data_IF_094040420953
#
_entry.id   IF_094040420953
#
_cell.length_a   1.000
_cell.length_b   1.000
_cell.length_c   1.000
_cell.angle_alpha   90.00
_cell.angle_beta   90.00
_cell.angle_gamma   90.00
#
_symmetry.space_group_name_H-M   'P 1'
#
loop_
_entity.id
_entity.type
_entity.pdbx_description
1 polymer ?
#
# COMPACT_ATOMS: atom_id res chain seq x y z
N UNK A 1 -1.43 -10.42 12.44
CA UNK A 1 -0.16 -9.31 12.24
C UNK A 1 1.03 -9.87 12.04
N UNK A 2 1.04 -11.31 12.41
CA UNK A 2 2.53 -12.29 11.96
C UNK A 2 2.46 -11.83 10.31
N UNK A 3 2.07 -11.95 9.40
CA UNK A 3 2.19 -11.57 8.07
C UNK A 3 2.89 -10.09 8.10
N UNK A 4 2.33 -9.49 8.61
CA UNK A 4 2.98 -7.89 8.14
C UNK A 4 4.47 -7.54 8.67
N UNK A 5 4.83 -8.55 9.94
CA UNK A 5 6.04 -8.46 10.65
C UNK A 5 7.11 -9.23 9.67
N UNK A 6 6.67 -10.34 8.83
CA UNK A 6 7.44 -11.15 7.78
C UNK A 6 7.76 -10.32 7.27
N UNK A 7 6.83 -9.70 6.23
CA UNK A 7 7.62 -8.66 5.31
C UNK A 7 8.61 -7.38 5.48
N UNK A 8 7.88 -6.82 7.07
CA UNK A 8 8.74 -5.55 7.40
C UNK A 8 10.13 -6.54 7.77
N UNK A 9 10.31 -7.92 8.39
CA UNK A 9 12.03 -7.61 8.33
C UNK A 9 12.17 -7.80 7.40
N UNK A 10 12.21 -8.75 6.15
CA UNK A 10 11.92 -8.49 4.37
C UNK A 10 12.84 -7.05 4.05
N UNK A 11 11.63 -6.49 3.90
CA UNK A 11 11.59 -4.81 4.03
C UNK A 11 12.84 -4.07 4.14
N UNK A 12 13.16 -4.44 5.78
CA UNK A 12 14.35 -3.71 6.45
C UNK A 12 15.80 -4.59 5.75
N UNK A 13 15.98 -5.94 5.36
CA UNK A 13 16.56 -6.58 5.38
C UNK A 13 17.17 -6.45 3.70
N UNK A 14 16.24 -6.18 2.91
CA UNK A 14 16.27 -5.50 1.69
C UNK A 14 17.27 -4.55 1.65
N UNK A 15 16.87 -3.01 2.08
CA UNK A 15 17.15 -2.05 2.41
C UNK A 15 18.81 -2.25 2.85
N UNK A 16 18.94 -3.05 3.94
CA UNK A 16 20.21 -3.17 4.34
C UNK A 16 21.05 -3.53 3.70
N UNK A 17 20.66 -4.77 2.81
CA UNK A 17 21.70 -5.05 1.47
C UNK A 17 21.93 -4.15 0.08
N UNK A 18 21.51 -2.43 0.45
CA UNK A 18 21.70 -1.69 -0.34
C UNK A 18 22.58 -0.64 0.04
N UNK A 19 23.29 -1.03 1.14
CA UNK A 19 23.99 -0.92 2.04
C UNK A 19 25.50 -0.97 2.02
N UNK A 20 26.75 -0.42 1.89
CA UNK A 20 27.80 -0.78 1.74
C UNK A 20 28.12 -1.31 3.55
N UNK A 21 28.94 -2.34 3.69
CA UNK A 21 29.68 -3.29 4.98
C UNK A 21 29.37 -2.33 6.49
N UNK A 22 30.11 -1.42 6.17
CA UNK A 22 30.28 -0.60 7.21
C UNK A 22 29.20 0.90 7.78
N UNK A 23 27.89 0.82 6.96
CA UNK A 23 27.01 1.81 7.18
C UNK A 23 26.23 1.34 8.77
N UNK A 24 25.83 1.64 9.72
CA UNK A 24 25.05 1.04 10.72
C UNK A 24 23.77 1.83 10.36
N UNK A 25 22.77 0.80 10.19
CA UNK A 25 21.31 1.33 10.01
C UNK A 25 20.82 1.55 11.99
N UNK A 26 19.72 2.47 12.01
CA UNK A 26 19.13 2.76 12.95
C UNK A 26 17.76 2.77 12.24
N UNK A 27 16.98 1.86 13.16
CA UNK A 27 15.40 1.43 13.14
C UNK A 27 14.67 1.87 14.63
N UNK A 28 13.72 2.59 13.83
CA UNK A 28 12.58 3.00 15.12
C UNK A 28 11.55 2.34 14.87
N UNK A 29 11.07 1.00 16.30
CA UNK A 29 9.75 0.99 15.97
C UNK A 29 9.01 1.90 16.86
N UNK A 30 8.26 2.70 16.34
CA UNK A 30 7.84 4.06 17.26
C UNK A 30 6.99 3.87 18.33
N UNK A 31 5.63 2.77 17.89
CA UNK A 31 4.51 2.70 18.75
C UNK A 31 4.41 0.51 19.00
N UNK A 32 6.01 0.35 19.97
CA UNK A 32 6.15 -0.61 19.25
C UNK A 32 5.24 -2.09 20.18
N UNK A 33 4.70 -1.73 21.26
CA UNK A 33 3.34 -2.49 22.08
C UNK A 33 4.17 -3.46 22.91
N UNK A 34 4.48 -4.83 22.50
CA UNK A 34 5.71 -5.67 23.22
C UNK A 34 6.80 -5.76 22.64
N UNK A 35 7.11 -4.86 21.82
CA UNK A 35 8.48 -4.62 21.00
C UNK A 35 8.52 -5.67 19.88
N UNK A 36 7.69 -6.47 20.19
CA UNK A 36 8.05 -8.27 18.48
C UNK A 36 8.37 -7.33 16.97
N UNK A 37 7.81 -6.61 16.83
CA UNK A 37 8.63 -5.44 15.63
C UNK A 37 9.77 -5.50 15.28
N UNK A 38 10.04 -4.82 16.28
CA UNK A 38 11.74 -3.77 16.52
C UNK A 38 12.58 -5.30 16.95
N UNK A 39 12.10 -5.72 17.82
CA UNK A 39 12.83 -7.21 18.32
C UNK A 39 13.24 -8.15 17.15
N UNK A 40 12.56 -7.97 16.29
CA UNK A 40 12.49 -9.35 15.49
C UNK A 40 13.67 -8.50 14.58
N UNK A 41 13.50 -7.37 14.16
CA UNK A 41 14.48 -6.66 13.25
C UNK A 41 15.55 -6.61 13.73
N UNK A 42 15.66 -6.42 15.38
CA UNK A 42 17.16 -6.75 15.72
C UNK A 42 17.84 -7.80 15.78
N UNK A 43 16.64 -8.95 15.96
CA UNK A 43 17.48 -10.19 15.52
C UNK A 43 17.95 -10.89 14.55
N UNK A 44 17.03 -10.54 13.51
CA UNK A 44 16.98 -11.09 11.96
C UNK A 44 17.79 -10.36 11.20
N UNK A 45 17.74 -9.09 11.15
CA UNK A 45 18.64 -7.96 10.36
C UNK A 45 19.73 -7.75 10.95
N UNK A 46 20.19 -7.72 11.97
CA UNK A 46 21.21 -6.80 12.68
C UNK A 46 21.71 -5.65 12.72
N UNK A 47 20.33 -5.04 12.77
CA UNK A 47 20.62 -3.33 13.00
C UNK A 47 20.26 -2.38 14.07
N UNK A 48 20.93 -1.06 14.25
CA UNK A 48 20.84 -1.22 15.85
C UNK A 48 18.88 -0.42 15.56
N UNK A 49 18.51 -0.73 16.81
CA UNK A 49 16.77 -0.72 16.95
C UNK A 49 16.55 -0.26 18.61
N UNK A 50 15.38 0.64 18.21
CA UNK A 50 15.31 1.47 18.88
C UNK A 50 13.38 0.77 19.02
N UNK A 51 13.25 0.59 20.32
CA UNK A 51 11.16 0.19 20.23
C UNK A 51 10.95 1.07 21.23
N UNK A 52 10.13 1.97 21.08
CA UNK A 52 9.05 2.81 21.63
C UNK A 52 7.90 2.53 22.48
N UNK A 53 7.25 2.81 23.59
CA UNK A 53 5.50 3.09 23.45
C UNK A 53 5.53 4.07 24.72
N UNK A 54 4.50 4.64 24.86
CA UNK A 54 4.31 5.81 25.50
C UNK A 54 3.13 4.68 26.81
N UNK A 55 2.84 3.40 26.78
CA UNK A 55 2.45 2.59 27.72
C UNK A 55 3.48 1.70 28.86
N UNK A 56 3.71 2.18 29.91
CA UNK A 56 4.31 1.60 31.10
C UNK A 56 4.65 -0.05 30.80
N UNK A 57 3.55 -0.48 31.09
CA UNK A 57 3.30 -2.14 31.01
C UNK A 57 4.24 -2.65 29.54
N UNK A 58 3.72 -1.76 28.45
CA UNK A 58 4.49 -2.05 27.26
C UNK A 58 5.55 -1.84 27.42
N UNK A 59 6.96 -0.74 27.71
CA UNK A 59 7.88 -0.52 27.78
C UNK A 59 8.39 -1.69 28.88
N UNK A 60 7.59 -2.28 30.20
CA UNK A 60 8.20 -3.03 30.74
C UNK A 60 8.18 -4.68 30.19
N UNK A 61 7.31 -4.84 29.64
CA UNK A 61 6.91 -5.76 28.66
C UNK A 61 8.44 -6.16 27.23
N UNK A 62 8.78 -5.15 26.92
CA UNK A 62 9.94 -4.76 25.91
C UNK A 62 11.34 -5.12 26.37
N UNK A 63 11.33 -4.69 27.42
CA UNK A 63 12.69 -4.58 28.04
C UNK A 63 13.06 -6.36 29.04
N UNK A 64 11.60 -6.92 29.20
CA UNK A 64 11.91 -8.42 29.45
C UNK A 64 11.86 -9.26 28.30
N UNK A 65 11.73 -8.72 27.33
CA UNK A 65 11.52 -9.56 25.67
C UNK A 65 12.70 -9.37 25.37
N UNK A 66 13.36 -8.34 25.30
CA UNK A 66 14.69 -8.31 24.94
C UNK A 66 15.79 -8.82 25.64
N UNK A 67 15.63 -8.95 27.05
CA UNK A 67 16.71 -9.89 28.07
C UNK A 67 16.13 -10.82 27.89
N UNK A 68 15.44 -11.35 27.48
CA UNK A 68 14.78 -13.03 27.54
C UNK A 68 15.74 -13.52 26.03
N UNK A 69 15.33 -12.87 25.25
CA UNK A 69 16.32 -12.79 23.55
C UNK A 69 17.83 -12.17 23.48
N UNK A 70 18.06 -11.83 24.59
CA UNK A 70 19.80 -11.30 24.93
C UNK A 70 19.93 -10.61 23.79
N UNK A 71 18.96 -9.64 23.41
CA UNK A 71 19.14 -8.43 22.15
C UNK A 71 19.47 -7.05 22.80
N UNK A 72 20.73 -6.47 22.50
CA UNK A 72 20.85 -5.26 22.78
C UNK A 72 20.07 -4.14 21.47
N UNK A 73 19.21 -3.76 22.50
CA UNK A 73 17.93 -2.59 22.34
C UNK A 73 17.76 -1.69 22.96
N UNK A 74 17.92 -0.34 22.09
CA UNK A 74 17.02 0.97 23.14
C UNK A 74 15.89 0.54 23.75
N UNK A 75 15.42 0.82 24.58
CA UNK A 75 14.10 0.82 24.95
C UNK A 75 13.56 2.09 25.66
N UNK A 76 12.92 2.65 24.84
CA UNK A 76 12.34 4.37 25.13
C UNK A 76 10.64 3.81 25.75
N UNK A 77 10.99 4.90 26.47
CA UNK A 77 8.95 4.67 27.09
C UNK A 77 8.77 6.28 27.42
N UNK A 78 8.70 7.45 25.95
CA UNK A 78 8.43 8.13 25.43
C UNK A 78 7.30 8.89 24.68
N UNK A 79 6.88 9.69 24.87
CA UNK A 79 5.64 10.03 23.44
C UNK A 79 6.35 9.94 21.93
N UNK A 80 5.58 9.71 21.23
CA UNK A 80 6.33 9.11 20.15
C UNK A 80 6.72 10.48 19.16
N UNK A 81 6.11 11.45 19.20
CA UNK A 81 6.43 12.55 18.57
C UNK A 81 7.05 13.18 19.21
N UNK A 82 7.94 13.49 20.24
CA UNK A 82 8.38 14.28 21.07
C UNK A 82 9.59 13.21 20.90
N UNK A 83 9.69 11.62 20.43
CA UNK A 83 11.15 11.18 20.18
C UNK A 83 11.60 11.31 18.73
N UNK A 84 10.86 11.24 17.99
CA UNK A 84 10.78 11.72 16.65
C UNK A 84 10.93 12.80 16.28
N UNK A 85 10.71 13.88 16.93
CA UNK A 85 11.06 15.30 16.95
C UNK A 85 12.99 15.58 17.45
N UNK A 86 13.13 14.84 18.68
CA UNK A 86 14.38 15.08 19.08
C UNK A 86 15.57 14.09 18.44
N UNK A 87 15.30 13.04 17.90
CA UNK A 87 16.03 12.11 17.24
C UNK A 87 16.01 11.92 15.72
N UNK A 88 16.98 11.59 14.92
CA UNK A 88 16.93 10.99 13.30
C UNK A 88 17.31 9.73 13.56
N UNK A 89 16.20 8.68 12.51
CA UNK A 89 16.47 7.39 12.58
C UNK A 89 16.40 7.12 10.76
N UNK A 90 17.19 6.09 10.31
CA UNK A 90 16.89 5.64 8.72
C UNK A 90 16.06 4.98 8.71
N UNK A 91 15.28 4.12 9.36
CA UNK A 91 14.00 3.41 9.17
C UNK A 91 13.27 3.76 10.10
N UNK A 92 12.03 4.34 10.45
CA UNK A 92 10.94 4.42 11.12
C UNK A 92 9.47 3.83 11.12
N UNK A 93 9.38 2.71 11.83
CA UNK A 93 7.92 2.24 11.49
C UNK A 93 7.05 2.94 12.43
N UNK A 94 6.14 3.56 11.71
CA UNK A 94 4.51 3.33 12.62
C UNK A 94 3.36 2.61 12.06
N UNK A 95 3.05 2.01 13.46
CA UNK A 95 1.83 1.42 13.34
C UNK A 95 1.27 1.26 14.50
N UNK A 96 0.62 2.06 14.67
CA UNK A 96 -0.51 2.56 15.70
C UNK A 96 -1.79 1.17 15.73
N UNK A 97 -2.58 1.54 16.77
CA UNK A 97 -3.85 0.91 16.89
C UNK A 97 -4.66 2.33 16.44
N UNK A 98 -5.49 1.99 14.87
CA UNK A 98 -5.97 3.17 14.19
C UNK A 98 -5.33 3.52 13.41
N UNK A 99 -5.90 4.99 13.05
CA UNK A 99 -5.37 5.97 12.22
C UNK A 99 -3.43 6.46 12.85
N UNK A 100 -2.96 6.25 11.23
CA UNK A 100 -1.27 6.90 11.62
C UNK A 100 -1.47 8.23 11.32
N UNK A 101 -2.33 8.91 11.33
CA UNK A 101 -2.07 10.47 10.98
C UNK A 101 -1.71 11.08 11.78
N UNK A 102 -1.65 10.89 13.45
CA UNK A 102 -1.28 11.70 14.76
C UNK A 102 -0.22 11.74 14.57
N UNK A 103 1.00 10.83 13.84
CA UNK A 103 2.29 10.49 14.28
C UNK A 103 3.38 10.77 12.81
N UNK A 104 2.61 11.20 11.47
CA UNK A 104 2.66 11.07 10.31
C UNK A 104 4.17 12.27 9.82
N UNK A 105 3.83 13.41 10.33
CA UNK A 105 4.84 14.75 10.56
C UNK A 105 5.69 14.42 11.46
N UNK A 106 5.66 14.05 12.44
CA UNK A 106 6.69 14.04 12.97
C UNK A 106 7.84 13.11 12.66
N UNK A 107 7.12 12.07 12.17
CA UNK A 107 7.73 10.28 11.64
C UNK A 107 8.93 10.97 9.89
N UNK A 108 7.52 12.16 9.19
CA UNK A 108 8.10 12.18 8.23
C UNK A 108 9.87 13.39 8.59
N UNK A 109 9.55 14.30 8.90
CA UNK A 109 10.75 15.29 9.49
C UNK A 109 11.71 14.25 10.19
N UNK A 110 11.45 13.47 10.36
CA UNK A 110 12.64 11.79 11.33
C UNK A 110 13.47 11.57 10.31
N UNK A 111 12.56 10.34 9.74
CA UNK A 111 13.00 9.39 9.02
C UNK A 111 13.82 9.85 7.67
N UNK A 112 14.75 9.35 7.77
CA UNK A 112 16.25 9.48 6.71
C UNK A 112 16.22 8.67 5.36
N UNK A 113 15.13 7.31 5.61
CA UNK A 113 16.03 6.42 4.39
C UNK A 113 14.42 5.64 3.81
N UNK A 114 14.17 5.22 5.12
CA UNK A 114 12.89 4.71 4.58
C UNK A 114 11.96 4.99 5.64
N UNK A 115 10.42 5.28 5.22
CA UNK A 115 9.20 4.97 6.40
C UNK A 115 8.23 4.22 6.31
N UNK A 116 7.89 3.17 7.23
CA UNK A 116 6.99 2.39 6.96
C UNK A 116 5.85 2.87 8.02
N UNK A 117 4.86 2.47 7.36
CA UNK A 117 3.26 2.93 8.06
C UNK A 117 2.33 2.17 7.91
N UNK A 118 1.56 1.57 9.11
CA UNK A 118 0.53 1.15 8.48
C UNK A 118 -1.14 1.68 9.56
N UNK A 119 -2.02 1.46 8.79
CA UNK A 119 -3.29 2.11 8.75
C UNK A 119 -4.04 0.85 9.37
N UNK A 120 -5.05 1.03 10.83
CA UNK A 120 -5.57 -0.25 10.56
C UNK A 120 -7.26 0.60 10.70
N UNK A 121 -7.68 1.59 10.14
CA UNK A 121 -8.51 2.74 10.22
C UNK A 121 -9.26 2.40 8.82
N UNK A 122 -9.15 1.26 8.47
CA UNK A 122 -9.50 1.03 7.09
C UNK A 122 -10.85 1.89 6.18
N UNK A 123 -12.19 1.64 7.28
CA UNK A 123 -13.18 2.31 7.07
C UNK A 123 -13.41 3.84 6.57
N UNK A 124 -12.40 4.38 7.48
CA UNK A 124 -12.39 5.87 7.10
C UNK A 124 -11.67 6.09 5.59
N UNK A 125 -10.42 5.58 5.55
CA UNK A 125 -10.01 5.40 3.69
C UNK A 125 -10.94 4.59 2.67
N UNK A 126 -11.33 3.53 3.37
CA UNK A 126 -11.87 3.27 1.97
C UNK A 126 -13.53 4.14 1.81
N UNK A 127 -13.91 4.79 2.26
CA UNK A 127 -15.04 5.55 2.12
C UNK A 127 -16.27 5.05 3.16
N UNK A 128 -16.20 3.82 4.16
CA UNK A 128 -17.19 3.75 4.39
C UNK A 128 -17.44 4.95 5.96
N UNK A 129 -16.78 5.28 6.37
CA UNK A 129 -17.08 6.43 7.22
C UNK A 129 -15.97 7.51 6.94
N UNK A 130 -16.86 8.31 5.53
CA UNK A 130 -16.29 9.64 4.90
C UNK A 130 -15.85 11.03 5.52
N UNK A 131 -16.54 11.14 6.58
CA UNK A 131 -16.11 12.33 7.50
C UNK A 131 -14.78 12.25 8.25
N UNK A 132 -15.04 10.58 8.47
CA UNK A 132 -13.32 10.79 9.24
C UNK A 132 -12.42 10.22 8.42
N UNK A 133 -12.51 10.06 6.71
CA UNK A 133 -11.74 10.29 6.26
C UNK A 133 -11.17 11.91 6.23
N UNK A 134 -12.34 12.25 5.69
CA UNK A 134 -11.56 13.88 5.30
C UNK A 134 -10.98 14.12 6.60
N UNK A 135 -11.21 14.33 7.97
CA UNK A 135 -10.88 14.76 9.17
C UNK A 135 -9.54 14.61 9.28
N UNK A 136 -9.01 12.77 8.70
CA UNK A 136 -7.88 12.50 9.30
C UNK A 136 -6.49 12.54 7.90
N UNK A 137 -7.20 12.69 6.84
CA UNK A 137 -6.25 12.55 6.49
C UNK A 137 -6.72 13.68 4.53
N UNK A 138 -7.22 14.40 5.22
CA UNK A 138 -7.57 15.91 4.14
C UNK A 138 -7.69 15.43 2.81
N UNK A 139 -8.91 14.23 2.75
CA UNK A 139 -8.83 13.68 0.96
C UNK A 139 -10.29 13.56 0.96
N UNK A 140 -10.81 13.14 -0.11
CA UNK A 140 -12.35 12.12 -0.19
C UNK A 140 -12.29 10.92 -0.57
N UNK A 141 -12.24 10.02 0.30
CA UNK A 141 -12.43 8.61 -0.07
C UNK A 141 -14.17 8.55 -0.62
N UNK A 142 -13.73 7.52 -1.24
CA UNK A 142 -15.10 7.04 -2.62
C UNK A 142 -15.09 5.56 -1.60
N UNK A 143 -15.99 4.69 -1.55
CA UNK A 143 -16.51 3.17 -1.66
C UNK A 143 -16.98 2.84 -2.81
N UNK A 144 -15.58 2.15 -3.75
CA UNK A 144 -15.80 1.52 -4.74
C UNK A 144 -15.40 -0.11 -4.55
N UNK A 145 -15.66 -0.41 -5.68
CA UNK A 145 -14.77 -2.04 -5.62
C UNK A 145 -13.53 -1.78 -5.48
N UNK A 146 -13.14 -0.78 -5.87
CA UNK A 146 -11.49 -0.85 -5.56
C UNK A 146 -10.99 0.12 -4.43
N UNK A 147 -11.87 0.02 -3.69
CA UNK A 147 -12.00 1.36 -2.26
C UNK A 147 -10.32 1.04 -1.88
N UNK A 148 -10.06 -0.73 -1.87
CA UNK A 148 -8.74 -0.61 -0.78
C UNK A 148 -7.44 -0.31 -1.48
N UNK A 149 -7.26 0.28 -2.85
CA UNK A 149 -6.28 1.28 -3.63
C UNK A 149 -6.55 2.14 -3.49
N UNK A 150 -7.90 2.89 -3.73
CA UNK A 150 -8.38 4.43 -3.02
C UNK A 150 -7.51 4.71 -1.63
N UNK A 151 -7.82 4.27 -1.01
CA UNK A 151 -7.48 3.88 0.32
C UNK A 151 -6.16 4.16 0.95
N UNK A 152 -5.53 2.97 -0.04
CA UNK A 152 -3.90 3.02 0.24
C UNK A 152 -3.30 4.33 -0.59
N UNK A 153 -4.02 4.74 -1.85
CA UNK A 153 -3.29 6.09 -2.16
C UNK A 153 -3.90 7.60 -1.49
N UNK A 154 -4.71 7.41 -0.40
CA UNK A 154 -5.24 8.26 0.26
C UNK A 154 -4.27 8.48 1.05
N UNK A 155 -3.33 7.22 2.03
CA UNK A 155 -2.65 7.21 2.98
C UNK A 155 -1.76 7.69 2.39
N UNK A 156 -1.00 6.99 1.27
CA UNK A 156 0.38 7.36 0.34
C UNK A 156 0.39 9.13 0.66
N UNK A 157 -1.01 10.02 -0.03
CA UNK A 157 -0.99 10.95 -0.24
C UNK A 157 -0.81 11.87 0.44
N UNK A 158 -1.51 11.43 1.85
CA UNK A 158 -1.34 12.16 3.18
C UNK A 158 0.18 12.38 3.73
N UNK A 159 0.49 11.42 3.64
CA UNK A 159 2.28 11.15 4.21
C UNK A 159 2.85 12.06 3.06
N UNK A 160 2.94 12.31 1.84
CA UNK A 160 3.85 12.56 1.00
C UNK A 160 3.62 14.34 1.21
N UNK A 161 2.35 14.35 1.26
CA UNK A 161 1.87 15.83 1.78
C UNK A 161 2.90 16.30 2.63
N UNK A 162 2.84 15.75 3.90
CA UNK A 162 3.62 16.05 5.04
C UNK A 162 4.99 16.32 5.01
N UNK A 163 5.79 14.97 3.99
CA UNK A 163 6.89 14.86 3.40
C UNK A 163 7.88 16.41 2.85
N UNK A 164 7.32 16.65 1.73
CA UNK A 164 7.81 17.83 0.98
C UNK A 164 7.91 19.01 1.38
N UNK A 165 6.49 19.17 2.73
CA UNK A 165 7.19 20.46 3.55
C UNK A 165 8.56 20.35 4.10
N UNK A 166 9.27 18.97 4.04
CA UNK A 166 10.71 19.48 4.77
C UNK A 166 11.67 18.78 3.19
N UNK A 167 11.03 19.09 2.28
CA UNK A 167 12.06 19.44 0.83
C UNK A 167 12.56 17.65 0.90
N UNK A 168 11.78 16.87 1.21
CA UNK A 168 11.65 15.06 1.08
C UNK A 168 10.92 14.61 0.40
N UNK A 169 11.22 13.70 -0.78
CA UNK A 169 10.36 13.11 -1.42
C UNK A 169 9.90 11.72 -1.02
N UNK A 170 9.01 10.72 -1.78
CA UNK A 170 8.89 9.49 -1.43
C UNK A 170 8.98 8.71 -2.30
N UNK A 171 9.04 7.56 -2.65
CA UNK A 171 8.77 6.62 -3.56
C UNK A 171 8.53 5.39 -2.57
N UNK A 172 7.14 4.92 -3.18
CA UNK A 172 6.28 3.97 -2.50
C UNK A 172 7.21 2.64 -3.00
N UNK A 173 7.83 1.51 -2.93
CA UNK A 173 8.41 0.32 -3.06
C UNK A 173 7.57 -0.58 -2.72
N UNK A 174 7.00 -1.14 -1.62
CA UNK A 174 5.80 -2.38 -1.66
C UNK A 174 4.80 -1.84 -0.82
N UNK A 175 3.65 -1.88 -1.09
CA UNK A 175 2.38 -1.84 -0.53
C UNK A 175 1.52 -2.63 0.05
N UNK A 176 0.73 -3.01 0.36
CA UNK A 176 -0.22 -3.90 0.94
C UNK A 176 -1.52 -3.64 1.46
N UNK A 177 -2.31 -4.05 1.08
CA UNK A 177 -4.11 -4.26 1.50
C UNK A 177 -3.84 -5.76 2.14
N UNK A 178 -3.96 -6.35 3.79
CA UNK A 178 -4.33 -6.97 4.10
C UNK A 178 -5.11 -7.28 5.28
N UNK A 179 -6.44 -7.91 5.16
CA UNK A 179 -7.34 -8.69 6.33
C UNK A 179 -7.93 -6.84 6.83
N UNK A 180 -7.54 -6.51 7.49
CA UNK A 180 -8.54 -4.88 8.18
C UNK A 180 -7.31 -4.17 8.00
N UNK A 181 -6.22 -4.15 7.81
CA UNK A 181 -4.84 -3.11 7.68
C UNK A 181 -4.06 -2.69 6.22
N UNK A 182 -4.01 -1.56 5.67
CA UNK A 182 -2.92 -0.61 4.69
C UNK A 182 -1.86 -0.97 5.30
N UNK A 183 -0.69 -1.63 4.68
CA UNK A 183 0.73 -1.01 5.07
C UNK A 183 1.90 -0.74 3.30
N UNK A 184 2.11 0.33 3.94
CA UNK A 184 3.10 1.14 2.79
C UNK A 184 4.61 1.00 3.39
N UNK A 185 5.05 1.24 2.46
CA UNK A 185 6.89 1.11 2.43
C UNK A 185 7.26 2.27 1.53
N UNK A 186 8.08 2.97 2.05
CA UNK A 186 8.55 4.41 0.99
C UNK A 186 9.68 4.41 1.38
N UNK A 187 10.52 4.79 -0.06
CA UNK A 187 12.45 4.96 0.32
C UNK A 187 12.16 6.75 0.48
N UNK A 188 12.62 6.97 0.99
CA UNK A 188 12.86 8.98 1.26
C UNK A 188 13.88 9.25 0.46
N UNK A 189 14.21 10.30 -0.62
CA UNK A 189 15.43 11.00 -0.80
C UNK A 189 14.99 12.62 -0.17
N UNK A 190 15.89 13.68 -0.60
CA UNK A 190 15.99 14.76 -0.31
C UNK A 190 16.22 15.28 -2.05
N UNK A 191 15.10 16.26 -1.85
CA UNK A 191 15.47 17.43 -2.98
C UNK A 191 14.07 18.09 -3.39
N UNK A 192 14.69 19.45 -3.25
CA UNK A 192 13.24 20.14 -3.70
C UNK A 192 12.23 20.08 -5.12
N UNK A 193 13.78 19.61 -6.19
CA UNK A 193 12.49 19.17 -7.06
C UNK A 193 12.33 17.71 -7.11
N UNK A 194 12.84 16.71 -6.37
CA UNK A 194 12.17 15.63 -6.11
C UNK A 194 10.70 15.53 -5.32
N UNK A 195 10.80 16.28 -4.00
CA UNK A 195 9.42 16.54 -3.60
C UNK A 195 8.72 17.23 -4.62
N UNK A 196 9.21 18.45 -5.66
CA UNK A 196 8.23 19.08 -6.70
C UNK A 196 7.63 17.94 -7.39
N UNK A 197 8.57 16.79 -7.40
CA UNK A 197 7.96 15.54 -8.63
C UNK A 197 6.95 15.15 -7.57
N UNK A 198 6.86 14.81 -6.41
CA UNK A 198 5.83 14.06 -5.49
C UNK A 198 4.57 14.43 -5.97
N UNK A 199 4.99 16.31 -5.83
CA UNK A 199 3.44 16.92 -5.85
C UNK A 199 3.36 16.75 -6.83
N UNK A 200 3.77 17.08 -8.07
CA UNK A 200 2.97 16.61 -9.57
C UNK A 200 2.11 15.36 -9.83
N UNK A 201 2.54 14.68 -8.81
CA UNK A 201 2.30 13.17 -9.12
C UNK A 201 0.86 12.94 -8.33
N UNK A 202 0.47 13.63 -7.12
CA UNK A 202 -0.77 13.79 -6.77
C UNK A 202 -1.73 14.20 -8.04
N UNK A 203 -3.13 13.65 -7.27
CA UNK A 203 -3.80 14.03 -8.15
C UNK A 203 -5.67 13.44 -7.35
N UNK A 204 -6.40 13.30 -8.36
CA UNK A 204 -7.62 12.53 -8.31
C UNK A 204 -7.91 11.63 -9.04
N UNK A 205 -9.59 10.93 -8.44
CA UNK A 205 -10.11 9.71 -9.48
C UNK A 205 -11.69 10.74 -9.35
N UNK A 206 -11.72 10.66 -10.95
CA UNK A 206 -13.37 10.63 -11.08
C UNK A 206 -14.18 9.74 -11.10
N UNK A 207 -15.07 8.88 -10.86
CA UNK A 207 -15.86 7.56 -11.20
C UNK A 207 -16.95 8.20 -11.57
N UNK A 208 -17.58 7.44 -12.02
CA UNK A 208 -19.75 7.27 -12.26
C UNK A 208 -19.72 5.85 -12.02
N UNK A 209 -20.68 5.92 -10.99
CA UNK A 209 -21.97 5.18 -10.50
C UNK A 209 -22.57 4.23 -10.91
N UNK A 210 -23.06 5.12 -12.37
CA UNK A 210 -24.30 4.59 -12.93
C UNK A 210 -23.36 3.70 -13.83
N UNK A 211 -22.27 3.59 -14.81
CA UNK A 211 -21.99 2.67 -15.80
C UNK A 211 -20.55 2.21 -15.17
N UNK A 212 -19.66 2.87 -14.56
CA UNK A 212 -18.67 2.31 -13.78
C UNK A 212 -17.09 2.92 -14.73
N UNK A 213 -17.75 3.87 -15.43
CA UNK A 213 -16.39 4.69 -16.15
C UNK A 213 -15.44 5.50 -15.00
N UNK A 214 -14.27 5.85 -15.36
CA UNK A 214 -13.66 6.19 -14.35
C UNK A 214 -12.17 6.57 -15.27
N UNK A 215 -11.57 7.99 -14.64
CA UNK A 215 -10.46 8.32 -15.24
C UNK A 215 -9.87 9.22 -13.79
N UNK A 216 -8.40 9.45 -14.08
CA UNK A 216 -7.56 10.39 -13.01
C UNK A 216 -7.51 11.43 -13.45
N UNK A 217 -7.34 12.69 -12.57
CA UNK A 217 -7.12 13.69 -12.75
C UNK A 217 -5.49 14.56 -12.10
N UNK A 218 -4.37 14.82 -12.86
CA UNK A 218 -3.18 15.33 -12.36
C UNK A 218 -3.08 16.84 -11.66
N UNK A 219 -3.22 16.99 -10.57
CA UNK A 219 -2.49 18.13 -9.80
C UNK A 219 -3.56 18.06 -8.76
N UNK A 220 -3.36 19.05 -7.96
CA UNK A 220 -4.22 19.45 -6.68
C UNK A 220 -5.11 20.06 -6.48
N UNK A 221 -5.64 20.85 -7.70
CA UNK A 221 -6.92 21.28 -7.64
C UNK A 221 -7.09 21.20 -8.94
N UNK A 222 -7.76 19.71 -8.84
CA UNK A 222 -8.08 19.98 -10.78
C UNK A 222 -9.86 20.15 -10.79
N UNK A 223 -9.89 20.51 -11.83
CA UNK A 223 -11.67 20.88 -12.21
C UNK A 223 -12.28 19.96 -13.24
N UNK A 224 -12.77 18.85 -12.31
CA UNK A 224 -13.11 17.15 -12.94
C UNK A 224 -14.54 17.95 -13.86
N UNK A 225 -14.77 17.16 -14.87
CA UNK A 225 -16.20 17.53 -15.41
C UNK A 225 -17.33 16.91 -14.59
N UNK A 226 -18.39 17.98 -14.66
CA UNK A 226 -19.47 17.32 -13.83
C UNK A 226 -20.25 16.07 -13.67
N UNK A 227 -20.42 15.53 -15.01
CA UNK A 227 -21.35 14.67 -15.76
C UNK A 227 -20.08 13.67 -16.45
N UNK A 228 -20.69 12.76 -16.69
CA UNK A 228 -19.93 11.30 -17.35
C UNK A 228 -20.40 11.34 -18.80
N UNK A 229 -19.08 11.46 -19.54
CA UNK A 229 -19.26 11.38 -20.93
C UNK A 229 -19.79 10.15 -21.51
N UNK A 230 -20.20 9.28 -21.08
CA UNK A 230 -20.59 7.89 -21.23
C UNK A 230 -22.05 7.93 -21.02
N UNK A 231 -23.03 8.15 -20.04
CA UNK A 231 -24.03 8.11 -19.41
C UNK A 231 -24.72 9.14 -19.14
N UNK A 232 -23.88 10.68 -18.98
CA UNK A 232 -24.27 11.82 -18.09
C UNK A 232 -24.77 11.62 -17.16
N UNK A 233 -24.58 10.84 -16.42
CA UNK A 233 -24.51 10.79 -14.66
C UNK A 233 -24.02 11.68 -14.26
N UNK A 234 -23.98 12.45 -13.03
CA UNK A 234 -23.13 13.14 -12.20
C UNK A 234 -21.94 12.16 -11.48
N UNK A 235 -21.06 12.85 -11.57
CA UNK A 235 -19.46 11.68 -11.22
C UNK A 235 -19.22 12.46 -10.10
N UNK A 236 -18.52 11.23 -9.18
CA UNK A 236 -18.01 11.31 -7.85
C UNK A 236 -16.49 11.77 -7.90
N UNK A 237 -15.54 11.90 -7.19
CA UNK A 237 -14.37 12.25 -7.03
C UNK A 237 -13.90 12.01 -5.61
N UNK A 238 -12.65 11.42 -5.80
CA UNK A 238 -11.82 11.04 -4.86
C UNK A 238 -10.82 11.48 -4.54
N UNK A 239 -10.03 12.01 -3.75
CA UNK A 239 -9.08 12.35 -3.71
C UNK A 239 -8.56 14.07 -2.84
N UNK A 240 -7.67 14.29 -2.46
CA UNK A 240 -6.42 14.11 -3.08
C UNK A 240 -5.41 12.80 -3.00
N UNK A 241 -5.18 12.55 -3.52
CA UNK A 241 -4.23 11.07 -3.08
C UNK A 241 -3.00 10.73 -4.48
N UNK A 242 -2.41 10.13 -4.38
CA UNK A 242 -1.03 9.27 -4.93
C UNK A 242 -1.51 8.55 -6.40
N UNK A 243 -0.88 9.49 -7.04
CA UNK A 243 -0.98 8.34 -8.76
C UNK A 243 0.05 8.12 -9.35
N UNK A 244 1.20 8.07 -8.19
CA UNK A 244 2.44 7.45 -8.79
C UNK A 244 2.31 5.92 -8.65
N UNK A 245 3.45 5.15 -8.67
CA UNK A 245 3.30 3.57 -8.83
C UNK A 245 3.31 3.25 -7.37
N UNK A 246 2.89 2.14 -7.04
CA UNK A 246 2.62 1.95 -5.30
C UNK A 246 3.62 0.69 -4.95
N UNK A 247 4.72 0.05 -6.22
CA UNK A 247 5.70 -0.61 -6.13
C UNK A 247 7.02 -0.56 -7.08
N UNK A 248 8.22 -1.10 -6.46
CA UNK A 248 9.01 -0.72 -7.22
C UNK A 248 9.96 -2.18 -7.43
N UNK A 249 9.84 -2.21 -8.64
CA UNK A 249 10.09 -4.31 -9.06
C UNK A 249 11.31 -4.68 -8.59
N UNK A 250 12.43 -3.60 -8.68
CA UNK A 250 13.79 -4.25 -8.26
C UNK A 250 13.78 -4.76 -6.87
N UNK A 251 12.86 -3.91 -5.67
CA UNK A 251 12.89 -3.81 -4.30
C UNK A 251 11.98 -4.96 -4.27
N UNK A 252 10.69 -5.10 -4.99
CA UNK A 252 10.08 -6.32 -4.66
C UNK A 252 11.10 -7.08 -4.75
N UNK A 253 11.39 -7.91 -5.91
CA UNK A 253 12.49 -8.44 -6.13
C UNK A 253 13.79 -9.20 -5.02
N UNK A 254 14.15 -8.40 -4.49
CA UNK A 254 15.13 -8.24 -3.43
C UNK A 254 14.17 -8.62 -1.98
N UNK A 255 13.06 -8.11 -1.75
CA UNK A 255 12.25 -8.63 -0.67
C UNK A 255 11.28 -10.27 -0.59
N UNK A 256 11.25 -10.53 -1.78
CA UNK A 256 10.94 -11.78 -2.01
C UNK A 256 12.18 -12.79 -2.21
N UNK A 257 13.62 -12.10 -2.21
CA UNK A 257 14.70 -13.24 -2.23
C UNK A 257 14.54 -13.09 -0.66
N UNK A 258 14.57 -12.45 0.12
CA UNK A 258 14.66 -12.28 1.74
C UNK A 258 13.90 -13.05 2.16
N UNK A 259 12.51 -13.14 2.03
CA UNK A 259 11.48 -13.85 2.04
C UNK A 259 12.21 -15.67 2.00
N UNK A 260 12.91 -15.69 0.75
CA UNK A 260 12.67 -16.75 0.56
C UNK A 260 13.49 -17.69 1.07
N UNK A 261 14.87 -16.41 1.10
CA UNK A 261 16.15 -17.00 2.17
C UNK A 261 16.00 -17.56 3.73
N UNK A 262 15.03 -16.42 4.03
CA UNK A 262 14.34 -16.45 5.87
C UNK A 262 13.77 -17.58 6.27
N UNK A 263 13.32 -17.64 7.51
CA UNK A 263 12.85 -18.36 8.15
C UNK A 263 11.81 -17.78 8.96
N UNK A 264 10.23 -17.47 8.18
CA UNK A 264 9.16 -16.79 8.25
C UNK A 264 7.61 -17.81 8.50
N UNK A 265 6.75 -17.54 9.51
CA UNK A 265 6.09 -18.78 10.13
C UNK A 265 4.78 -18.35 8.96
N UNK A 266 5.08 -17.17 7.95
CA UNK A 266 4.09 -17.38 6.68
C UNK A 266 4.76 -16.92 5.93
N UNK A 267 5.76 -17.68 5.78
CA UNK A 267 6.39 -17.54 4.53
C UNK A 267 5.88 -17.73 3.35
N UNK A 268 5.16 -18.54 2.57
CA UNK A 268 4.13 -18.61 1.41
C UNK A 268 3.51 -18.07 1.46
N UNK A 269 2.50 -17.64 1.87
CA UNK A 269 1.76 -16.07 2.18
C UNK A 269 2.27 -14.63 1.76
N UNK A 270 3.53 -14.66 2.79
CA UNK A 270 4.24 -13.55 2.19
C UNK A 270 5.07 -13.51 1.26
N UNK A 271 5.44 -14.78 0.47
CA UNK A 271 6.03 -14.69 -1.24
C UNK A 271 4.59 -14.61 -1.86
N UNK A 272 3.59 -15.31 -1.52
CA UNK A 272 2.31 -14.83 -2.67
C UNK A 272 2.27 -13.48 -3.04
N UNK A 273 2.16 -12.72 -2.07
CA UNK A 273 1.80 -10.99 -2.05
C UNK A 273 2.81 -10.61 -2.51
N UNK A 274 3.91 -10.55 -2.02
CA UNK A 274 4.99 -9.92 -2.83
C UNK A 274 5.14 -10.31 -4.64
N UNK A 275 4.82 -11.42 -4.60
CA UNK A 275 5.17 -11.92 -6.07
C UNK A 275 3.65 -11.36 -6.84
N UNK A 276 2.87 -10.95 -6.35
CA UNK A 276 1.73 -9.89 -6.64
C UNK A 276 1.52 -9.10 -7.03
N UNK A 277 2.78 -7.89 -6.09
CA UNK A 277 2.75 -6.52 -6.15
C UNK A 277 4.20 -6.45 -7.05
N UNK A 278 4.89 -7.50 -7.35
CA UNK A 278 5.89 -7.60 -8.12
C UNK A 278 5.45 -7.82 -9.66
N UNK A 279 4.45 -8.25 -10.09
CA UNK A 279 3.76 -8.69 -11.52
C UNK A 279 2.81 -7.48 -11.41
N UNK A 280 2.44 -6.73 -10.94
CA UNK A 280 0.90 -5.93 -10.69
C UNK A 280 1.59 -4.18 -11.69
N UNK A 281 0.54 -4.27 -12.23
CA UNK A 281 0.36 -3.35 -13.33
C UNK A 281 0.51 -1.89 -12.37
N UNK A 282 1.05 -0.74 -12.95
CA UNK A 282 1.06 0.36 -12.28
C UNK A 282 -0.45 1.68 -12.79
N UNK A 283 -1.18 0.99 -13.48
CA UNK A 283 -2.64 1.59 -13.44
C UNK A 283 -3.73 2.00 -12.44
N UNK A 284 -3.84 3.08 -12.32
CA UNK A 284 -4.63 3.46 -10.73
C UNK A 284 -5.69 3.11 -11.04
N UNK A 285 -6.49 2.00 -9.61
CA UNK A 285 -7.42 1.58 -9.80
C UNK A 285 -7.41 -0.31 -10.36
N UNK A 286 -8.65 -0.72 -10.05
CA UNK A 286 -8.92 -1.97 -10.68
C UNK A 286 -10.20 -2.48 -10.75
N UNK A 287 -10.22 -3.39 -11.36
CA UNK A 287 -11.46 -3.80 -11.58
C UNK A 287 -11.96 -5.34 -11.20
N UNK A 288 -13.27 -5.39 -10.23
CA UNK A 288 -13.91 -6.87 -10.15
C UNK A 288 -14.45 -7.29 -10.99
N UNK A 289 -13.92 -8.11 -12.04
CA UNK A 289 -14.39 -8.76 -13.34
C UNK A 289 -15.55 -9.62 -12.56
N UNK A 290 -16.10 -10.10 -11.11
CA UNK A 290 -16.75 -10.76 -10.65
C UNK A 290 -18.23 -10.14 -10.38
N UNK A 291 -17.54 -9.14 -10.58
CA UNK A 291 -19.35 -7.92 -10.17
C UNK A 291 -19.76 -7.46 -11.31
N UNK A 292 -18.72 -7.33 -12.68
CA UNK A 292 -19.27 -7.31 -14.11
C UNK A 292 -19.65 -8.43 -14.56
N UNK A 293 -19.18 -9.74 -14.52
CA UNK A 293 -20.09 -10.92 -15.09
C UNK A 293 -21.16 -10.98 -14.26
N UNK A 294 -21.20 -10.49 -12.94
CA UNK A 294 -23.19 -10.68 -12.58
C UNK A 294 -23.67 -9.77 -12.92
N UNK A 295 -23.42 -8.68 -13.83
CA UNK A 295 -23.86 -7.58 -14.27
C UNK A 295 -24.25 -7.71 -15.54
N UNK A 296 -23.68 -8.81 -15.77
CA UNK A 296 -23.88 -9.33 -17.40
C UNK A 296 -24.65 -11.04 -17.63
N UNK A 297 -24.81 -11.22 -16.04
CA UNK A 297 -25.69 -12.51 -16.29
C UNK A 297 -24.90 -13.86 -17.05
N UNK A 298 -23.24 -13.31 -16.80
CA UNK A 298 -22.72 -14.60 -17.37
C UNK A 298 -22.09 -14.82 -16.06
N UNK A 299 -21.50 -16.39 -16.10
CA UNK A 299 -20.61 -17.18 -15.85
C UNK A 299 -19.28 -16.91 -15.30
N UNK A 300 -18.58 -17.12 -14.14
CA UNK A 300 -17.16 -16.92 -14.13
C UNK A 300 -16.20 -17.54 -14.99
N UNK A 301 -15.68 -17.19 -15.20
CA UNK A 301 -14.52 -17.72 -16.06
C UNK A 301 -12.68 -17.39 -15.49
N UNK A 302 -12.27 -17.95 -15.63
CA UNK A 302 -10.48 -18.54 -14.47
C UNK A 302 -9.89 -16.66 -14.75
N UNK A 303 -9.35 -16.78 -13.85
CA UNK A 303 -9.07 -14.92 -14.17
C UNK A 303 -7.97 -14.46 -15.47
N UNK A 304 -6.71 -16.18 -15.04
CA UNK A 304 -5.69 -16.24 -16.35
C UNK A 304 -6.32 -16.03 -17.65
N UNK A 305 -7.30 -16.68 -17.93
CA UNK A 305 -7.98 -16.66 -19.14
C UNK A 305 -8.58 -15.01 -19.32
N UNK A 306 -8.96 -14.46 -18.34
CA UNK A 306 -9.47 -12.85 -18.72
C UNK A 306 -8.27 -11.92 -18.83
N UNK A 307 -6.87 -12.44 -18.34
CA UNK A 307 -5.96 -11.82 -18.17
C UNK A 307 -5.07 -11.96 -19.32
N UNK A 308 -4.88 -13.26 -19.65
CA UNK A 308 -4.36 -13.55 -21.22
C UNK A 308 -5.60 -13.52 -22.87
N UNK A 309 -7.20 -12.91 -22.51
CA UNK A 309 -7.61 -12.47 -23.34
C UNK A 309 -7.58 -11.19 -23.55
N UNK A 310 -7.25 -10.04 -22.92
CA UNK A 310 -7.06 -8.51 -22.51
C UNK A 310 -5.74 -8.71 -23.47
N UNK A 311 -4.81 -9.36 -22.75
CA UNK A 311 -3.31 -9.12 -23.67
C UNK A 311 -3.71 -9.57 -25.36
N UNK A 312 -4.25 -10.58 -25.79
CA UNK A 312 -4.28 -11.16 -27.46
C UNK A 312 -5.21 -9.99 -27.63
N UNK A 313 -6.18 -8.51 -27.44
CA UNK A 313 -6.65 -7.60 -28.15
C UNK A 313 -6.13 -6.52 -27.48
N UNK A 314 -4.71 -6.58 -27.39
CA UNK A 314 -3.32 -5.44 -27.46
C UNK A 314 -3.59 -4.92 -26.05
N UNK A 315 -4.03 -5.00 -25.07
CA UNK A 315 -4.26 -3.92 -23.62
C UNK A 315 -3.57 -5.21 -23.00
N UNK A 316 -2.65 -3.95 -21.66
CA UNK A 316 -1.77 -4.49 -20.68
C UNK A 316 -2.45 -5.02 -19.85
N UNK A 317 -3.06 -6.48 -19.00
CA UNK A 317 -3.35 -6.57 -17.78
C UNK A 317 -2.51 -7.64 -16.79
N UNK A 318 -3.10 -7.14 -15.07
CA UNK A 318 -2.12 -8.23 -14.69
C UNK A 318 -3.47 -8.28 -13.13
N UNK A 319 -3.12 -9.48 -12.98
CA UNK A 319 -3.64 -9.89 -11.09
C UNK A 319 -3.40 -8.15 -10.74
N UNK A 320 -3.87 -8.19 -9.21
CA UNK A 320 -3.61 -7.28 -8.08
C UNK A 320 -3.43 -8.03 -6.68
N UNK A 321 -2.95 -7.63 -5.98
CA UNK A 321 -2.84 -7.96 -4.32
C UNK A 321 -4.00 -7.78 -3.63
N UNK A 322 -4.84 -6.28 -4.25
CA UNK A 322 -5.98 -5.95 -3.33
C UNK A 322 -7.08 -6.61 -3.27
N UNK A 323 -7.40 -7.60 -4.48
CA UNK A 323 -8.33 -8.55 -4.75
C UNK A 323 -8.49 -10.09 -5.01
N UNK A 324 -8.24 -11.23 -5.13
CA UNK A 324 -8.60 -12.07 -5.46
C UNK A 324 -9.16 -12.05 -6.85
N UNK A 325 -10.80 -11.66 -6.68
CA UNK A 325 -11.38 -11.29 -8.17
C UNK A 325 -10.77 -10.05 -8.87
N UNK A 326 -10.17 -10.14 -8.60
CA UNK A 326 -9.92 -8.77 -9.50
C UNK A 326 -8.52 -8.12 -10.35
N UNK A 327 -8.51 -7.60 -11.62
CA UNK A 327 -7.48 -7.37 -12.17
C UNK A 327 -7.24 -5.40 -12.33
N UNK A 328 -5.66 -5.68 -12.85
CA UNK A 328 -5.53 -4.20 -13.58
C UNK A 328 -5.35 -4.45 -15.12
N UNK A 329 -5.51 -3.28 -15.66
CA UNK A 329 -5.55 -3.21 -17.16
C UNK A 329 -5.79 -1.66 -17.75
N UNK A 330 -5.16 -1.52 -18.61
CA UNK A 330 -5.35 -0.29 -19.43
C UNK A 330 -6.81 -0.30 -20.49
N UNK A 331 -6.90 -1.06 -20.18
CA UNK A 331 -8.50 -1.37 -21.02
C UNK A 331 -9.49 -0.26 -20.31
N UNK A 332 -10.89 0.01 -20.89
CA UNK A 332 -11.35 0.54 -20.13
C UNK A 332 -12.81 -0.45 -20.05
N UNK A 333 -13.52 0.17 -19.17
CA UNK A 333 -14.52 -0.94 -18.52
C UNK A 333 -15.44 -1.64 -19.52
N UNK A 334 -15.72 -0.82 -20.57
CA UNK A 334 -16.87 -1.14 -22.25
C UNK A 334 -15.72 -2.39 -23.02
N UNK A 335 -14.53 -2.05 -23.61
CA UNK A 335 -14.03 -3.11 -24.01
C UNK A 335 -13.37 -3.99 -22.90
N UNK A 336 -13.51 -4.12 -21.18
CA UNK A 336 -14.15 -5.35 -20.20
C UNK A 336 -14.47 -6.33 -20.53
N UNK A 337 -16.14 -5.42 -20.72
CA UNK A 337 -17.22 -6.07 -20.72
C UNK A 337 -17.45 -6.82 -22.03
N UNK A 338 -16.40 -6.23 -23.11
CA UNK A 338 -16.66 -7.30 -24.32
C UNK A 338 -15.87 -8.35 -24.82
N UNK A 339 -14.67 -7.93 -24.36
CA UNK A 339 -13.65 -9.27 -23.73
C UNK A 339 -14.71 -10.44 -22.93
N UNK A 340 -15.35 -9.88 -21.62
CA UNK A 340 -15.61 -10.87 -20.75
C UNK A 340 -17.43 -11.30 -21.52
N UNK A 341 -17.73 -11.30 -22.39
CA UNK A 341 -18.58 -11.82 -22.90
C UNK A 341 -18.33 -12.38 -23.79
N UNK A 342 -17.27 -12.08 -24.78
CA UNK A 342 -16.58 -13.32 -25.50
C UNK A 342 -15.95 -14.41 -24.89
N UNK A 343 -15.18 -14.10 -23.79
CA UNK A 343 -14.62 -14.97 -23.40
C UNK A 343 -15.71 -16.52 -22.40
N UNK A 344 -16.95 -15.58 -22.00
CA UNK A 344 -17.54 -16.36 -21.59
C UNK A 344 -18.93 -16.93 -22.46
N UNK A 345 -19.13 -16.53 -23.16
CA UNK A 345 -19.93 -17.22 -24.57
C UNK A 345 -19.36 -18.37 -25.26
N UNK A 346 -17.79 -18.45 -25.37
CA UNK A 346 -16.76 -19.33 -25.58
C UNK A 346 -16.68 -21.04 -24.52
N UNK A 347 -17.19 -20.55 -23.64
CA UNK A 347 -17.10 -21.45 -22.34
C UNK A 347 -18.29 -21.87 -22.18
N UNK A 348 -19.48 -21.62 -22.55
CA UNK A 348 -21.04 -21.92 -22.89
C UNK A 348 -21.03 -23.27 -23.75
N UNK A 349 -20.81 -22.93 -25.19
CA UNK A 349 -20.85 -23.44 -26.15
C UNK A 349 -19.59 -24.40 -26.19
N UNK A 350 -18.38 -24.44 -25.36
CA UNK A 350 -17.86 -25.58 -25.16
C UNK A 350 -18.62 -26.47 -24.05
N UNK A 351 -19.34 -26.08 -23.04
CA UNK A 351 -19.95 -26.69 -21.70
C UNK A 351 -20.91 -27.78 -22.65
N UNK A 352 -21.70 -27.13 -23.43
CA UNK A 352 -22.89 -27.70 -24.28
C UNK A 352 -22.14 -28.26 -25.23
N UNK A 353 -21.27 -28.67 -25.85
CA UNK A 353 -20.46 -29.59 -26.83
C UNK A 353 -20.00 -31.18 -25.42
N UNK A 354 -20.06 -30.85 -24.98
CA UNK A 354 -19.29 -32.16 -23.45
C UNK A 354 -20.65 -32.81 -22.78
N UNK A 355 -21.51 -32.26 -22.71
CA UNK A 355 -22.74 -32.75 -21.80
C UNK A 355 -23.64 -33.46 -22.88
#
# INVERSE_FOLDING_TARGET
>A
MELSRDINVACVQALKNKHCHNTVLTYLDALAGSGIRGLRVANEVQVEVTVNDYNLGANELMKRNAKRLSLNVHVEHRDANALMSEARFNVIDVDPFGSPAPFVDAACRSASEMLCVTATDTAPLSGAHFNAGVRRYSALPMNTEYHAETGMRILIGAIIRELVKYDKSATPVLVHATEHYYRAYMLLDRGVELANACVRSMGFIAHCFACGHRYVLSGLVPVPDPDCAYCDAKLAVAGPLWLGTLHDQKFCQQVLESIENGVFGTKRRAAKIVTLCLNELDTVTFFDYHRLLRELKRSPVPIETLVSGLRAVGFRASRTHFSGTSIKTDADVDTLRGVLLDLSGESEKARLRHG
#
